data_IF_604502174936
#
_entry.id   IF_604502174936
#
_cell.length_a   1.000
_cell.length_b   1.000
_cell.length_c   1.000
_cell.angle_alpha   90.00
_cell.angle_beta   90.00
_cell.angle_gamma   90.00
#
_symmetry.space_group_name_H-M   'P 1'
#
loop_
_entity.id
_entity.type
_entity.pdbx_description
1 polymer ?
#
# COMPACT_ATOMS: atom_id res chain seq x y z
N UNK A 1 -27.55 8.54 -15.12
CA UNK A 1 -26.31 9.55 -13.53
C UNK A 1 -26.09 10.88 -13.95
N UNK A 2 -26.80 11.97 -13.48
CA UNK A 2 -26.65 13.35 -13.43
C UNK A 2 -25.09 13.78 -13.84
N UNK A 3 -24.97 15.11 -14.57
CA UNK A 3 -23.33 15.33 -15.02
C UNK A 3 -22.67 15.54 -13.23
N UNK A 4 -23.62 16.34 -12.12
CA UNK A 4 -23.28 17.02 -11.78
C UNK A 4 -22.57 15.64 -9.88
N UNK A 5 -23.73 14.37 -10.41
CA UNK A 5 -23.01 13.61 -9.40
C UNK A 5 -21.97 13.06 -10.39
N UNK A 6 -21.23 13.07 -11.27
CA UNK A 6 -20.25 12.46 -11.63
C UNK A 6 -19.10 13.29 -11.53
N UNK A 7 -18.92 14.75 -11.13
CA UNK A 7 -17.86 15.46 -11.24
C UNK A 7 -17.87 15.24 -9.61
N UNK A 8 -18.56 15.38 -8.81
CA UNK A 8 -18.66 14.90 -7.54
C UNK A 8 -18.05 13.73 -6.85
N UNK A 9 -18.46 12.84 -7.73
CA UNK A 9 -17.68 11.32 -7.70
C UNK A 9 -16.16 11.40 -8.17
N UNK A 10 -15.97 12.48 -8.99
CA UNK A 10 -14.70 12.18 -9.50
C UNK A 10 -13.84 12.93 -8.91
N UNK A 11 -14.00 14.54 -8.07
CA UNK A 11 -13.51 14.94 -7.63
C UNK A 11 -13.36 14.38 -5.76
N UNK A 12 -14.42 13.93 -5.51
CA UNK A 12 -14.12 12.68 -4.51
C UNK A 12 -12.63 11.64 -4.51
N UNK A 13 -13.02 11.30 -5.91
CA UNK A 13 -11.89 10.29 -6.38
C UNK A 13 -10.36 10.49 -6.54
N UNK A 14 -10.75 11.53 -6.42
CA UNK A 14 -8.72 12.50 -6.80
C UNK A 14 -8.97 12.96 -5.62
N UNK A 15 -9.53 13.64 -4.64
CA UNK A 15 -8.88 13.48 -3.35
C UNK A 15 -8.67 12.54 -2.12
N UNK A 16 -9.22 11.32 -2.55
CA UNK A 16 -8.69 10.18 -2.31
C UNK A 16 -7.13 9.59 -2.84
N UNK A 17 -7.26 9.66 -3.57
CA UNK A 17 -5.90 9.35 -4.67
C UNK A 17 -4.80 9.99 -3.95
N UNK A 18 -4.93 11.78 -4.22
CA UNK A 18 -3.99 12.47 -3.85
C UNK A 18 -3.57 12.20 -2.03
N UNK A 19 -4.61 11.78 -0.99
CA UNK A 19 -4.30 11.51 -0.07
C UNK A 19 -3.86 9.86 0.59
N UNK A 20 -3.72 9.39 -0.14
CA UNK A 20 -3.33 8.01 -0.36
C UNK A 20 -2.09 7.99 -0.96
N UNK A 21 -1.73 8.68 -1.76
CA UNK A 21 -0.26 8.36 -2.29
C UNK A 21 0.32 9.98 -1.49
N UNK A 22 -0.09 10.45 -0.36
CA UNK A 22 0.88 11.12 0.33
C UNK A 22 1.00 10.16 1.33
N UNK A 23 -0.20 9.78 1.95
CA UNK A 23 -0.09 8.62 3.29
C UNK A 23 1.38 7.44 2.60
N UNK A 24 1.67 7.32 1.45
CA UNK A 24 2.47 6.15 1.10
C UNK A 24 3.68 6.84 1.05
N UNK A 25 3.88 7.95 0.56
CA UNK A 25 5.66 8.96 0.85
C UNK A 25 5.33 9.12 2.06
N UNK A 26 4.47 9.16 3.25
CA UNK A 26 5.16 9.59 4.39
C UNK A 26 5.47 7.88 5.10
N UNK A 27 4.73 7.07 4.54
CA UNK A 27 5.22 5.50 4.71
C UNK A 27 6.54 4.90 4.76
N UNK A 28 6.97 5.81 3.16
CA UNK A 28 8.27 5.43 2.68
C UNK A 28 9.17 5.98 3.19
N UNK A 29 8.77 7.97 3.48
CA UNK A 29 9.83 8.26 4.77
C UNK A 29 9.66 7.56 5.76
N UNK A 30 9.44 7.37 6.75
CA UNK A 30 8.91 6.60 7.78
C UNK A 30 10.05 5.21 8.03
N UNK A 31 10.22 4.24 6.92
CA UNK A 31 10.43 3.58 6.37
C UNK A 31 12.12 3.58 6.50
N UNK A 32 12.37 4.80 5.63
CA UNK A 32 14.03 4.75 5.05
C UNK A 32 14.25 5.40 6.73
N UNK A 33 13.79 6.45 7.28
CA UNK A 33 14.56 7.02 8.57
C UNK A 33 14.40 5.98 9.71
N UNK A 34 14.57 4.62 9.68
CA UNK A 34 13.90 3.38 10.54
C UNK A 34 12.62 3.38 11.93
N UNK A 35 11.95 4.73 11.23
CA UNK A 35 10.85 4.82 12.14
C UNK A 35 9.95 3.71 11.58
N UNK A 36 9.95 2.17 11.77
CA UNK A 36 8.65 0.98 11.65
C UNK A 36 7.78 1.64 12.22
N UNK A 37 7.30 1.64 13.59
CA UNK A 37 6.17 2.08 14.81
C UNK A 37 5.26 2.89 13.55
N UNK A 38 5.72 4.25 13.18
CA UNK A 38 4.97 4.81 12.08
C UNK A 38 4.49 4.22 11.01
N UNK A 39 5.62 3.82 9.91
CA UNK A 39 5.21 3.25 8.59
C UNK A 39 4.48 2.19 8.85
N UNK A 40 4.01 1.11 10.18
CA UNK A 40 3.00 0.11 10.52
C UNK A 40 2.13 1.08 10.85
N UNK A 41 1.55 2.05 11.45
CA UNK A 41 0.54 2.73 11.36
C UNK A 41 -0.29 3.11 10.23
N UNK A 42 0.46 3.91 9.73
CA UNK A 42 0.20 4.46 8.33
C UNK A 42 -0.30 3.00 7.40
N UNK A 43 0.31 1.71 7.40
CA UNK A 43 -0.23 0.85 7.19
C UNK A 43 -1.82 0.40 7.76
N UNK A 44 -2.09 0.80 8.47
CA UNK A 44 -3.32 0.75 8.76
C UNK A 44 -4.63 1.33 8.03
N UNK A 45 -4.04 2.75 7.67
CA UNK A 45 -4.87 3.77 7.10
C UNK A 45 -4.72 3.63 5.49
N UNK A 46 -3.76 2.90 4.68
CA UNK A 46 -3.68 2.83 3.27
C UNK A 46 -5.06 1.60 2.87
N UNK A 47 -5.52 2.64 1.76
CA UNK A 47 -6.87 1.89 1.00
C UNK A 47 -6.04 0.65 0.13
N UNK A 48 -7.17 -0.36 -0.07
CA UNK A 48 -6.09 -0.98 -1.45
C UNK A 48 -6.08 -0.20 -2.56
N UNK A 49 -5.45 0.67 -3.07
CA UNK A 49 -5.70 1.36 -4.49
C UNK A 49 -5.84 0.46 -5.85
N UNK A 50 -5.72 -0.92 -5.80
CA UNK A 50 -5.25 -1.75 -6.68
C UNK A 50 -6.56 -2.41 -7.59
N UNK A 51 -7.68 -1.72 -7.26
CA UNK A 51 -8.66 -1.96 -8.31
C UNK A 51 -9.29 -0.39 -8.92
N UNK A 52 -8.79 0.81 -9.06
CA UNK A 52 -8.24 1.83 -9.92
C UNK A 52 -7.29 1.59 -10.95
N UNK A 53 -6.19 1.11 -10.31
CA UNK A 53 -4.85 1.65 -11.47
C UNK A 53 -3.82 0.23 -11.13
N UNK A 54 -4.04 -1.34 -11.18
CA UNK A 54 -3.35 -1.89 -11.23
C UNK A 54 -2.21 -1.73 -12.27
N UNK A 55 -1.06 -1.69 -11.57
CA UNK A 55 0.41 -1.32 -12.32
C UNK A 55 0.58 -0.54 -12.60
N UNK A 56 0.30 0.84 -11.92
CA UNK A 56 0.87 2.37 -12.11
C UNK A 56 2.20 1.91 -11.05
N UNK A 57 3.23 2.78 -11.12
CA UNK A 57 4.43 2.81 -10.52
C UNK A 57 4.26 3.30 -8.91
N UNK A 58 3.58 4.15 -8.86
CA UNK A 58 3.58 4.22 -7.22
C UNK A 58 2.83 3.29 -6.25
N UNK A 59 1.84 2.12 -6.96
CA UNK A 59 1.07 1.24 -6.38
C UNK A 59 1.82 0.00 -6.31
N UNK A 60 2.96 -0.29 -6.89
CA UNK A 60 3.97 -1.04 -7.33
C UNK A 60 5.14 -0.94 -6.05
N UNK A 61 5.01 0.72 -6.31
CA UNK A 61 6.46 1.02 -4.73
C UNK A 61 5.58 1.09 -3.37
N UNK A 62 4.62 1.21 -3.05
CA UNK A 62 3.65 1.45 -2.05
C UNK A 62 3.80 0.00 -1.81
N UNK A 63 3.84 -1.09 -2.30
CA UNK A 63 3.59 -2.22 -2.11
C UNK A 63 4.89 -2.87 -2.18
N UNK A 64 6.30 -2.28 -2.54
CA UNK A 64 7.06 -2.74 -1.60
C UNK A 64 7.47 -2.48 -0.60
N UNK A 65 7.63 -1.08 -0.03
CA UNK A 65 7.70 -0.72 1.52
C UNK A 65 6.17 -1.37 2.30
N UNK A 66 5.71 -1.53 1.76
CA UNK A 66 4.34 -2.59 2.99
C UNK A 66 5.18 -3.62 3.54
N UNK A 67 5.74 -4.71 2.22
CA UNK A 67 6.03 -5.66 2.60
C UNK A 67 7.34 -5.84 3.41
N UNK A 68 8.25 -4.36 3.29
CA UNK A 68 9.27 -4.56 3.94
C UNK A 68 9.01 -4.09 4.96
N UNK A 69 7.95 -2.91 5.43
CA UNK A 69 7.20 -2.87 6.81
C UNK A 69 7.01 -3.93 7.90
N UNK A 70 6.23 -4.51 7.07
CA UNK A 70 5.60 -6.15 7.44
C UNK A 70 6.75 -6.91 7.54
N UNK A 71 7.99 -7.42 7.12
CA UNK A 71 8.75 -8.06 7.48
C UNK A 71 9.73 -7.52 8.52
N UNK A 72 9.98 -6.54 8.30
CA UNK A 72 10.85 -5.38 9.45
C UNK A 72 10.04 -5.67 10.74
N UNK A 73 8.65 -5.78 11.03
CA UNK A 73 7.59 -5.45 12.03
C UNK A 73 7.90 -6.91 12.42
N UNK A 74 7.64 -8.17 11.44
CA UNK A 74 7.84 -9.94 12.17
C UNK A 74 9.38 -10.03 13.00
N UNK A 75 10.37 -9.02 12.68
CA UNK A 75 11.47 -9.31 13.25
C UNK A 75 11.74 -9.41 14.59
N UNK A 76 10.64 -8.28 14.61
CA UNK A 76 11.04 -7.69 16.10
C UNK A 76 9.89 -7.81 17.06
N UNK A 77 8.52 -8.51 16.35
CA UNK A 77 7.58 -9.41 17.26
C UNK A 77 7.89 -10.34 17.59
N UNK A 78 7.02 -10.86 18.48
CA UNK A 78 6.93 -12.33 19.17
C UNK A 78 5.57 -13.18 19.06
N UNK A 79 5.73 -14.18 18.94
CA UNK A 79 4.56 -15.22 19.08
C UNK A 79 3.07 -15.00 17.87
N UNK A 80 2.23 -14.62 18.14
CA UNK A 80 1.12 -14.43 17.35
C UNK A 80 1.26 -13.01 16.67
N UNK A 81 1.68 -12.15 17.04
CA UNK A 81 1.93 -10.64 16.25
C UNK A 81 2.91 -11.04 15.38
N UNK A 82 3.85 -11.88 15.85
CA UNK A 82 4.99 -12.34 14.68
C UNK A 82 4.08 -12.75 13.30
N UNK A 83 3.25 -13.66 13.28
CA UNK A 83 3.04 -14.81 12.56
C UNK A 83 2.00 -14.00 12.15
N UNK A 84 1.46 -12.83 12.11
CA UNK A 84 0.51 -11.66 11.35
C UNK A 84 1.23 -11.13 10.66
N UNK A 85 2.40 -10.52 10.99
CA UNK A 85 3.59 -9.32 10.09
C UNK A 85 3.97 -10.10 9.15
N UNK A 86 4.39 -11.43 9.35
CA UNK A 86 4.99 -12.18 8.24
C UNK A 86 3.76 -12.97 7.29
N UNK A 87 2.45 -13.06 7.60
CA UNK A 87 1.29 -13.60 6.82
C UNK A 87 1.21 -12.53 6.37
N UNK A 88 0.94 -10.95 6.64
CA UNK A 88 0.58 -9.51 5.69
C UNK A 88 1.96 -9.88 5.00
N UNK A 89 2.68 -10.03 5.00
CA UNK A 89 4.47 -9.56 4.12
C UNK A 89 4.59 -10.79 3.15
N UNK A 90 3.53 -12.06 3.42
CA UNK A 90 3.58 -12.81 2.58
C UNK A 90 2.02 -12.97 1.36
N UNK A 91 1.25 -12.30 1.95
CA UNK A 91 -0.06 -11.80 1.37
C UNK A 91 0.70 -10.88 -0.41
N UNK A 92 1.57 -9.51 0.50
CA UNK A 92 2.15 -8.65 -0.48
C UNK A 92 3.17 -9.13 -1.55
N UNK A 93 3.89 -10.68 -1.16
CA UNK A 93 5.07 -10.68 -2.35
C UNK A 93 3.89 -11.52 -3.40
N UNK A 94 2.65 -12.62 -2.99
CA UNK A 94 1.50 -13.16 -3.43
C UNK A 94 1.31 -12.25 -4.57
N UNK A 95 0.71 -10.77 -4.29
CA UNK A 95 0.18 -9.63 -5.30
C UNK A 95 1.02 -9.58 -6.20
N UNK A 96 2.12 -8.88 -5.64
CA UNK A 96 3.23 -8.53 -6.69
C UNK A 96 3.25 -9.40 -7.44
N UNK A 97 3.80 -10.82 -7.21
CA UNK A 97 4.28 -12.13 -8.51
C UNK A 97 2.64 -12.53 -8.98
N UNK A 98 1.81 -11.94 -8.58
CA UNK A 98 0.85 -12.24 -9.73
C UNK A 98 0.48 -10.97 -10.73
N UNK A 99 0.63 -9.82 -10.41
CA UNK A 99 0.81 -8.66 -10.98
C UNK A 99 2.05 -8.81 -12.22
N UNK A 100 3.23 -8.77 -11.83
CA UNK A 100 4.27 -9.53 -12.30
C UNK A 100 3.66 -10.84 -14.02
N UNK A 101 3.10 -11.73 -13.11
CA UNK A 101 2.15 -13.03 -14.44
C UNK A 101 1.30 -12.18 -15.53
N UNK A 102 0.55 -11.14 -14.87
CA UNK A 102 -0.81 -10.72 -15.52
C UNK A 102 0.11 -9.89 -16.80
N UNK A 103 1.12 -9.22 -16.98
CA UNK A 103 1.47 -8.36 -17.78
C UNK A 103 1.59 -7.46 -17.48
N UNK A 104 0.73 -7.13 -16.52
CA UNK A 104 0.17 -5.59 -15.75
C UNK A 104 1.02 -4.51 -15.31
N UNK A 105 2.26 -4.88 -15.63
CA UNK A 105 3.65 -4.25 -14.84
C UNK A 105 4.30 -3.79 -15.96
N UNK A 106 3.48 -2.24 -16.59
CA UNK A 106 3.96 -0.90 -17.18
C UNK A 106 4.28 -0.25 -15.36
N UNK A 107 5.17 -0.86 -14.80
CA UNK A 107 5.92 0.31 -13.99
C UNK A 107 6.58 1.00 -14.83
#
# INVERSE_FOLDING_TARGET
>A
MDLDSMLVKSIGSHHKFVSQLILSIRMELSFLFHDYSNASKMLEDLDEPEEVFPGSFHVCRQKLFEGLTCFQMARVAVGQERRKWVKRGSAVVVKTEKWKKAGSVNC
#
